data_IF_193595851616
#
_entry.id   IF_193595851616
#
_cell.length_a   1.000
_cell.length_b   1.000
_cell.length_c   1.000
_cell.angle_alpha   90.00
_cell.angle_beta   90.00
_cell.angle_gamma   90.00
#
_symmetry.space_group_name_H-M   'P 1'
#
loop_
_entity.id
_entity.type
_entity.pdbx_description
1 polymer ?
#
# COMPACT_ATOMS: atom_id res chain seq x y z
N UNK A 1 -12.33 -16.46 18.60
CA UNK A 1 -12.36 -15.63 18.08
C UNK A 1 -13.26 -16.03 16.85
N UNK A 2 -14.40 -16.61 16.30
CA UNK A 2 -14.69 -17.16 15.15
C UNK A 2 -15.03 -15.94 13.81
N UNK A 3 -13.90 -15.65 13.78
CA UNK A 3 -14.09 -14.85 11.84
C UNK A 3 -13.93 -16.27 11.01
N UNK A 4 -15.17 -16.50 10.24
CA UNK A 4 -15.01 -17.07 9.40
C UNK A 4 -14.93 -17.43 7.71
N UNK A 5 -14.02 -18.29 7.86
CA UNK A 5 -13.13 -18.67 6.40
C UNK A 5 -13.55 -19.27 5.35
N UNK A 6 -13.51 -18.60 4.11
CA UNK A 6 -14.49 -19.42 2.88
C UNK A 6 -13.57 -20.82 3.11
N UNK A 7 -14.50 -22.08 2.43
CA UNK A 7 -13.93 -23.19 2.38
C UNK A 7 -12.90 -23.71 1.31
N UNK A 8 -13.63 -22.86 0.42
CA UNK A 8 -12.71 -22.95 -0.99
C UNK A 8 -12.28 -21.20 -1.15
N UNK A 9 -10.84 -21.25 -1.20
CA UNK A 9 -10.41 -19.87 -2.10
C UNK A 9 -9.63 -20.52 -3.32
N UNK A 10 -10.56 -19.87 -4.32
CA UNK A 10 -10.29 -20.01 -5.48
C UNK A 10 -9.17 -19.05 -6.13
N UNK A 11 -7.78 -19.56 -6.75
CA UNK A 11 -7.15 -19.16 -7.32
C UNK A 11 -7.44 -17.79 -8.21
N UNK A 12 -7.99 -18.24 -8.77
CA UNK A 12 -8.65 -17.54 -9.61
C UNK A 12 -9.67 -16.41 -9.81
N UNK A 13 -10.28 -16.24 -8.78
CA UNK A 13 -10.81 -15.24 -8.11
C UNK A 13 -10.19 -13.75 -7.75
N UNK A 14 -9.49 -13.45 -8.75
CA UNK A 14 -8.72 -11.88 -8.92
C UNK A 14 -9.23 -11.06 -7.91
N UNK A 15 -10.39 -10.48 -7.85
CA UNK A 15 -10.84 -9.81 -7.08
C UNK A 15 -11.12 -9.63 -5.52
N UNK A 16 -11.18 -10.88 -5.16
CA UNK A 16 -11.00 -11.37 -3.69
C UNK A 16 -9.89 -11.86 -2.66
N UNK A 17 -8.75 -11.74 -4.08
CA UNK A 17 -7.05 -12.35 -3.14
C UNK A 17 -5.95 -12.22 -3.87
N UNK A 18 -6.48 -11.02 -5.29
CA UNK A 18 -4.97 -10.53 -5.67
C UNK A 18 -3.81 -9.65 -4.39
N UNK A 19 -5.04 -8.72 -4.24
CA UNK A 19 -5.30 -8.21 -2.51
C UNK A 19 -3.99 -9.02 -1.29
N UNK A 20 -4.41 -10.33 -1.59
CA UNK A 20 -3.52 -11.10 -0.54
C UNK A 20 -2.19 -10.87 -1.35
N UNK A 21 -1.53 -10.82 -2.30
CA UNK A 21 -0.14 -10.39 -2.73
C UNK A 21 0.65 -12.22 -2.87
N UNK A 22 -0.19 -13.14 -2.27
CA UNK A 22 0.19 -14.21 -2.92
C UNK A 22 -0.33 -14.84 -3.98
N UNK A 23 -0.79 -14.10 -5.41
CA UNK A 23 -1.24 -14.49 -6.14
C UNK A 23 -0.41 -14.43 -7.50
N UNK A 24 -0.06 -15.61 -7.19
CA UNK A 24 0.98 -15.69 -8.65
C UNK A 24 0.00 -16.10 -9.69
N UNK A 25 -0.42 -14.83 -10.91
CA UNK A 25 -0.82 -15.32 -12.31
C UNK A 25 -0.10 -16.60 -12.90
N UNK A 26 -1.17 -16.90 -13.29
CA UNK A 26 -0.21 -18.81 -14.06
C UNK A 26 0.51 -18.68 -14.54
N UNK A 27 1.34 -17.46 -15.42
CA UNK A 27 1.95 -16.72 -15.87
C UNK A 27 3.49 -16.97 -14.84
N UNK A 28 2.89 -16.76 -13.79
CA UNK A 28 4.13 -16.27 -12.47
C UNK A 28 5.04 -17.89 -11.99
N UNK A 29 3.62 -18.86 -12.05
CA UNK A 29 3.93 -20.16 -11.50
C UNK A 29 4.84 -20.73 -12.56
N UNK A 30 4.49 -20.47 -14.50
CA UNK A 30 5.25 -20.66 -15.16
C UNK A 30 6.34 -20.38 -14.97
N UNK A 31 6.82 -18.96 -14.45
CA UNK A 31 8.32 -18.63 -13.99
C UNK A 31 9.00 -19.34 -13.02
N UNK A 32 7.96 -20.04 -12.34
CA UNK A 32 8.40 -21.11 -11.04
C UNK A 32 8.07 -22.15 -11.12
N UNK A 33 7.44 -23.23 -11.91
CA UNK A 33 7.19 -24.75 -12.30
C UNK A 33 7.00 -25.36 -11.29
N UNK A 34 8.50 -25.51 -10.29
CA UNK A 34 9.10 -25.83 -9.40
C UNK A 34 8.05 -25.84 -7.74
N UNK A 35 7.52 -25.29 -7.89
CA UNK A 35 6.73 -24.17 -6.54
C UNK A 35 5.50 -23.83 -6.62
N UNK A 36 4.61 -25.12 -6.58
CA UNK A 36 3.17 -24.87 -7.09
C UNK A 36 2.96 -24.01 -6.35
N UNK A 37 1.65 -23.66 -6.37
CA UNK A 37 0.47 -22.49 -6.19
C UNK A 37 0.29 -23.48 -4.77
N UNK A 38 0.83 -22.65 -3.69
CA UNK A 38 0.12 -23.38 -2.41
C UNK A 38 -0.97 -21.99 -1.75
N UNK A 39 -1.92 -22.24 -1.60
CA UNK A 39 -2.86 -21.07 -0.91
C UNK A 39 -2.15 -20.43 0.36
N UNK A 40 -1.98 -18.92 0.54
CA UNK A 40 -1.28 -18.99 1.34
C UNK A 40 -2.18 -18.15 2.43
N UNK A 41 -2.93 -17.41 1.61
CA UNK A 41 -3.76 -16.08 2.09
C UNK A 41 -5.39 -16.87 2.10
N UNK A 42 -5.67 -16.12 3.81
CA UNK A 42 -7.07 -16.34 3.65
C UNK A 42 -7.91 -15.07 3.79
N UNK A 43 -8.88 -15.34 2.60
CA UNK A 43 -10.56 -13.94 2.57
C UNK A 43 -11.27 -14.26 3.97
N UNK A 44 -11.66 -13.32 4.71
CA UNK A 44 -12.83 -13.62 5.89
C UNK A 44 -13.61 -13.27 5.04
N UNK A 45 -14.79 -13.79 5.30
CA UNK A 45 -16.22 -13.80 4.71
C UNK A 45 -16.52 -12.45 5.39
N UNK A 46 -17.05 -11.45 4.58
CA UNK A 46 -17.40 -10.34 4.78
C UNK A 46 -16.48 -8.85 4.62
N UNK A 47 -14.95 -9.49 4.26
CA UNK A 47 -13.60 -9.05 4.14
C UNK A 47 -13.35 -8.32 5.45
N UNK A 48 -12.93 -6.86 5.40
CA UNK A 48 -12.67 -6.18 6.46
C UNK A 48 -13.64 -6.25 7.71
N UNK A 49 -14.88 -5.93 6.73
CA UNK A 49 -16.49 -6.05 7.96
C UNK A 49 -16.44 -7.02 8.84
N UNK A 50 -16.19 -7.94 8.13
CA UNK A 50 -16.68 -9.48 8.74
C UNK A 50 -15.75 -9.66 9.83
N UNK A 51 -14.25 -9.35 9.41
CA UNK A 51 -12.87 -9.43 10.33
C UNK A 51 -13.48 -8.42 11.86
N UNK A 52 -13.86 -6.87 11.24
CA UNK A 52 -14.02 -6.53 12.28
C UNK A 52 -14.89 -6.63 13.09
N UNK A 53 -15.90 -7.53 12.85
CA UNK A 53 -17.08 -8.08 13.63
C UNK A 53 -17.09 -9.13 14.49
N UNK A 54 -16.07 -9.77 13.74
CA UNK A 54 -15.20 -11.05 15.07
C UNK A 54 -14.20 -10.37 15.86
N UNK A 55 -13.82 -9.12 16.11
CA UNK A 55 -12.79 -8.71 16.54
C UNK A 55 -13.92 -7.81 17.83
N UNK A 56 -14.90 -7.14 17.25
CA UNK A 56 -15.95 -6.57 18.32
C UNK A 56 -16.58 -7.71 19.45
N UNK A 57 -16.74 -8.52 18.37
CA UNK A 57 -17.67 -9.65 19.35
C UNK A 57 -16.91 -10.63 20.38
N UNK A 58 -15.48 -10.50 20.31
CA UNK A 58 -14.30 -10.95 21.14
C UNK A 58 -14.29 -9.67 22.29
N UNK A 59 -14.37 -8.54 22.04
CA UNK A 59 -13.86 -7.24 22.89
C UNK A 59 -15.25 -7.18 24.00
N UNK A 60 -16.26 -7.55 23.35
CA UNK A 60 -17.37 -7.65 24.14
C UNK A 60 -17.67 -8.76 25.11
N UNK A 61 -17.41 -9.85 24.94
CA UNK A 61 -17.02 -10.82 25.61
C UNK A 61 -16.82 -10.71 26.52
N UNK A 62 -15.23 -10.21 26.27
CA UNK A 62 -14.63 -9.83 27.38
C UNK A 62 -14.70 -8.59 28.43
N UNK A 63 -15.61 -7.88 28.18
CA UNK A 63 -15.99 -6.97 28.72
C UNK A 63 -15.39 -5.40 28.61
N UNK A 64 -14.65 -5.62 27.51
CA UNK A 64 -13.49 -4.25 26.73
C UNK A 64 -14.53 -3.16 26.53
N UNK A 65 -13.84 -2.01 27.27
CA UNK A 65 -14.76 -1.22 26.67
C UNK A 65 -14.23 -0.25 25.76
N UNK A 66 -15.03 -0.09 24.83
CA UNK A 66 -14.96 0.82 23.13
C UNK A 66 -15.52 1.86 23.44
N UNK A 67 -14.90 3.01 23.25
CA UNK A 67 -15.57 4.56 23.42
C UNK A 67 -15.67 5.10 22.17
N UNK A 68 -16.10 5.23 21.36
CA UNK A 68 -16.49 6.30 19.98
C UNK A 68 -16.46 7.83 20.40
N UNK A 69 -16.38 8.41 18.82
CA UNK A 69 -16.31 10.23 19.34
C UNK A 69 -15.19 10.61 20.48
N UNK A 70 -14.39 10.07 21.06
CA UNK A 70 -13.44 10.54 21.97
C UNK A 70 -12.30 10.72 21.32
N UNK A 71 -11.66 11.53 20.89
CA UNK A 71 -10.39 11.94 20.17
C UNK A 71 -9.43 11.99 21.38
N UNK A 72 -8.28 11.14 21.29
CA UNK A 72 -7.04 11.41 22.17
C UNK A 72 -5.85 12.24 21.26
N UNK A 73 -5.60 13.49 22.47
CA UNK A 73 -4.88 14.43 22.01
C UNK A 73 -3.60 14.60 22.52
N UNK A 74 -3.60 13.95 23.69
CA UNK A 74 -2.26 13.80 24.20
C UNK A 74 -2.25 12.64 25.17
N UNK A 75 -0.34 12.36 25.07
CA UNK A 75 -0.37 11.93 26.34
C UNK A 75 -0.08 12.17 27.77
N UNK A 76 -0.31 11.81 28.49
CA UNK A 76 0.33 12.55 29.76
C UNK A 76 1.62 11.48 30.38
N UNK A 77 2.78 11.94 30.71
CA UNK A 77 4.00 11.09 31.54
C UNK A 77 3.96 12.20 32.95
N UNK A 78 4.36 11.58 33.37
CA UNK A 78 4.36 11.47 34.98
C UNK A 78 5.91 12.37 35.07
N UNK A 79 6.79 12.49 35.95
CA UNK A 79 8.41 13.35 36.86
C UNK A 79 9.18 12.47 35.82
N UNK A 80 9.33 10.93 36.17
CA UNK A 80 10.29 10.48 35.78
C UNK A 80 10.13 9.84 33.55
N UNK A 81 9.48 10.61 32.98
CA UNK A 81 9.29 10.40 31.87
C UNK A 81 8.20 8.84 31.45
N UNK A 82 7.38 8.18 32.38
CA UNK A 82 6.97 7.37 32.33
C UNK A 82 5.57 7.71 31.75
N UNK A 83 4.71 7.42 30.59
CA UNK A 83 3.70 7.51 29.89
C UNK A 83 2.56 6.93 31.05
N UNK A 84 1.61 7.27 31.49
CA UNK A 84 0.60 7.33 32.56
C UNK A 84 -0.77 7.00 32.36
N UNK A 85 -1.31 7.66 30.98
CA UNK A 85 -2.06 7.77 30.31
C UNK A 85 -2.46 8.73 29.38
N UNK A 86 -3.76 9.36 28.94
CA UNK A 86 -3.79 10.04 27.76
C UNK A 86 -4.79 11.60 27.96
N UNK A 87 -4.87 12.26 27.03
CA UNK A 87 -5.72 13.01 27.69
C UNK A 87 -6.74 12.87 25.89
N UNK A 88 -8.56 12.63 26.66
CA UNK A 88 -9.07 12.81 25.45
C UNK A 88 -10.07 13.95 25.62
N UNK A 89 -11.37 13.95 24.77
CA UNK A 89 -12.08 14.75 24.12
C UNK A 89 -13.51 13.97 24.62
N UNK A 90 -14.33 14.43 25.35
CA UNK A 90 -15.63 14.02 25.82
C UNK A 90 -16.82 15.02 25.24
N UNK A 91 -16.84 15.23 23.93
CA UNK A 91 -17.92 16.48 23.96
C UNK A 91 -16.58 17.72 24.03
N UNK A 92 -17.04 18.83 24.49
CA UNK A 92 -16.19 19.88 24.70
C UNK A 92 -15.39 19.80 25.80
N UNK A 93 -15.46 18.54 26.51
CA UNK A 93 -14.51 18.26 27.79
C UNK A 93 -13.60 17.92 27.05
N UNK A 94 -12.07 18.22 28.04
CA UNK A 94 -11.08 17.38 28.44
C UNK A 94 -11.02 16.45 29.43
N UNK A 95 -10.76 15.14 29.45
CA UNK A 95 -10.89 14.49 30.24
C UNK A 95 -9.53 13.63 30.56
N UNK A 96 -8.65 13.54 31.47
CA UNK A 96 -7.61 12.58 31.54
C UNK A 96 -8.23 11.10 31.83
N UNK A 97 -7.54 10.40 31.27
CA UNK A 97 -7.85 8.85 31.49
C UNK A 97 -6.07 8.10 31.86
N UNK A 98 -6.31 7.53 33.11
CA UNK A 98 -5.07 7.42 33.49
C UNK A 98 -5.10 5.64 32.87
N UNK A 99 -3.80 5.14 32.70
CA UNK A 99 -3.85 3.96 32.69
C UNK A 99 -2.63 3.20 33.33
N UNK A 100 -2.93 2.17 33.70
CA UNK A 100 -1.94 1.52 34.95
C UNK A 100 -1.15 0.73 34.64
N UNK A 101 -1.42 0.24 33.25
CA UNK A 101 -0.02 -0.46 32.89
C UNK A 101 0.63 -0.22 31.89
N UNK A 102 -0.03 0.29 30.85
CA UNK A 102 0.45 1.49 30.33
C UNK A 102 -0.52 2.12 28.81
N UNK A 103 -0.28 2.47 27.93
CA UNK A 103 -0.74 3.17 26.56
C UNK A 103 -0.17 2.26 24.99
N UNK A 104 -1.26 2.07 24.84
CA UNK A 104 -0.75 1.38 23.29
C UNK A 104 -1.41 2.22 22.17
N UNK A 105 -0.11 2.62 21.65
CA UNK A 105 -0.95 3.51 20.14
C UNK A 105 -0.96 3.12 18.97
N UNK A 106 -2.39 3.16 18.14
CA UNK A 106 -3.04 2.13 16.85
C UNK A 106 -3.08 3.28 15.95
N UNK A 107 -3.27 4.35 16.13
CA UNK A 107 -3.91 5.44 15.23
C UNK A 107 -3.80 5.12 13.84
N UNK A 108 -2.65 4.70 13.13
CA UNK A 108 -2.72 3.89 11.98
C UNK A 108 -1.51 4.73 11.27
N UNK A 109 -1.85 5.35 9.98
CA UNK A 109 -1.50 6.33 8.65
C UNK A 109 -1.59 8.18 9.34
N UNK A 110 -0.79 8.84 8.35
CA UNK A 110 -1.45 10.49 8.47
C UNK A 110 -1.84 10.89 6.84
N UNK A 111 -2.26 10.03 6.44
CA UNK A 111 -2.45 10.54 4.76
C UNK A 111 -3.43 11.66 4.44
N UNK A 112 -4.22 11.81 5.08
CA UNK A 112 -5.11 12.30 5.38
C UNK A 112 -5.27 13.86 6.38
N UNK A 113 -3.61 13.89 6.91
CA UNK A 113 -3.25 15.21 7.24
C UNK A 113 -2.17 15.87 6.11
N UNK A 114 -2.75 16.99 5.53
CA UNK A 114 -1.62 17.45 4.75
C UNK A 114 -0.84 18.59 4.82
N UNK A 115 -0.46 19.08 6.34
CA UNK A 115 0.30 19.52 6.70
C UNK A 115 1.55 18.27 6.82
N UNK A 116 1.68 16.88 7.72
CA UNK A 116 2.17 16.23 7.46
C UNK A 116 2.71 15.84 6.27
N UNK A 117 2.07 15.25 5.57
CA UNK A 117 2.20 15.21 3.86
C UNK A 117 2.88 16.49 3.74
N UNK A 118 2.43 17.35 2.84
CA UNK A 118 3.70 18.21 2.49
C UNK A 118 4.59 18.38 3.31
N UNK A 119 4.64 18.19 4.67
CA UNK A 119 6.26 18.31 5.05
C UNK A 119 7.24 17.11 4.67
N UNK A 120 6.58 16.12 4.61
CA UNK A 120 6.94 14.74 4.69
C UNK A 120 7.23 14.12 3.91
N UNK A 121 6.08 13.97 2.53
CA UNK A 121 6.19 13.05 1.25
C UNK A 121 5.49 14.20 0.39
N UNK A 122 5.84 15.23 0.10
CA UNK A 122 5.14 16.41 -1.17
C UNK A 122 5.26 15.74 -2.40
N UNK A 123 6.76 14.61 -2.65
CA UNK A 123 6.36 14.30 -4.08
C UNK A 123 5.09 13.46 -4.62
N UNK A 124 4.21 13.10 -3.48
CA UNK A 124 3.17 12.30 -4.22
C UNK A 124 2.28 13.06 -4.77
N UNK A 125 2.44 14.36 -4.85
CA UNK A 125 1.41 15.74 -5.09
C UNK A 125 1.79 15.82 -6.99
N UNK A 126 3.01 14.91 -6.85
CA UNK A 126 3.83 14.96 -8.79
C UNK A 126 2.81 14.65 -9.75
N UNK A 127 1.89 13.29 -9.23
CA UNK A 127 1.06 12.81 -9.75
C UNK A 127 -0.04 12.91 -9.43
N UNK A 128 -1.12 14.25 -10.50
CA UNK A 128 -2.48 14.63 -9.75
C UNK A 128 -3.26 13.58 -10.31
N UNK A 129 -3.41 12.44 -10.54
CA UNK A 129 -4.14 11.58 -10.53
C UNK A 129 -3.81 10.24 -9.41
N UNK A 130 -2.47 10.27 -8.48
CA UNK A 130 -2.68 9.40 -7.54
C UNK A 130 -2.92 9.80 -6.28
N UNK A 131 -3.68 9.06 -5.66
CA UNK A 131 -4.76 9.15 -4.57
C UNK A 131 -4.42 8.43 -3.27
N UNK A 132 -4.23 9.27 -2.20
CA UNK A 132 -4.04 8.54 -1.10
C UNK A 132 -5.22 7.60 -0.68
N UNK A 133 -4.71 6.40 -0.07
CA UNK A 133 -5.30 5.30 0.35
C UNK A 133 -5.86 5.11 2.17
N UNK A 134 -6.96 5.30 2.73
CA UNK A 134 -6.87 5.48 3.88
C UNK A 134 -8.27 5.74 4.30
N UNK A 135 -8.66 5.66 5.45
CA UNK A 135 -9.52 6.22 6.75
C UNK A 135 -9.54 8.01 6.89
N UNK A 136 -11.00 8.83 7.06
CA UNK A 136 -10.63 9.99 7.05
C UNK A 136 -9.86 10.28 8.85
N UNK A 137 -9.89 9.51 9.18
CA UNK A 137 -9.05 9.46 10.66
C UNK A 137 -7.57 9.47 10.58
N UNK A 138 -7.15 9.09 9.07
CA UNK A 138 -5.70 9.06 8.92
C UNK A 138 -5.09 10.15 9.15
N UNK A 139 -5.11 10.97 10.19
CA UNK A 139 -4.97 12.04 10.95
C UNK A 139 -3.27 12.74 11.20
N UNK A 140 -2.52 11.35 11.73
CA UNK A 140 -1.81 11.00 12.00
C UNK A 140 -1.27 11.51 13.91
N UNK A 141 -2.19 12.06 14.63
CA UNK A 141 -2.54 12.00 15.63
C UNK A 141 -1.61 10.90 16.89
N UNK A 142 -1.42 9.81 16.56
CA UNK A 142 -0.43 9.26 17.17
C UNK A 142 1.23 9.39 17.01
N UNK A 143 1.55 9.71 16.01
CA UNK A 143 2.61 10.27 15.36
C UNK A 143 3.10 11.49 16.26
N UNK A 144 2.49 12.30 16.12
CA UNK A 144 2.25 13.91 16.63
C UNK A 144 2.91 13.71 18.10
N UNK A 145 1.54 12.80 19.16
CA UNK A 145 1.22 11.98 20.17
C UNK A 145 3.04 11.69 20.50
N UNK A 146 3.57 10.77 19.95
CA UNK A 146 4.76 9.62 20.37
C UNK A 146 5.79 10.94 20.02
N UNK A 147 6.11 12.08 18.87
CA UNK A 147 6.86 12.75 19.22
C UNK A 147 6.95 13.65 20.23
N UNK A 148 5.67 14.27 20.45
CA UNK A 148 5.74 14.81 21.61
C UNK A 148 6.71 14.07 22.77
N UNK A 149 6.81 13.19 23.43
CA UNK A 149 7.04 12.50 24.19
C UNK A 149 8.82 11.97 24.04
N UNK A 150 8.76 12.49 23.09
CA UNK A 150 10.49 11.93 22.79
C UNK A 150 10.78 10.87 21.52
N UNK A 151 9.43 10.00 21.33
CA UNK A 151 9.76 8.82 20.50
C UNK A 151 10.73 9.13 19.10
N UNK A 152 11.04 8.12 18.73
CA UNK A 152 11.85 8.24 17.48
C UNK A 152 10.80 7.87 16.08
N UNK A 153 11.00 8.74 15.74
CA UNK A 153 10.46 8.60 14.02
C UNK A 153 11.34 8.42 13.01
N UNK A 154 10.56 6.81 12.28
CA UNK A 154 11.35 6.51 11.17
C UNK A 154 10.49 6.41 9.99
N UNK A 155 11.22 6.72 8.83
CA UNK A 155 10.50 6.27 7.52
C UNK A 155 9.17 7.56 7.11
N UNK A 156 9.49 8.73 7.61
CA UNK A 156 8.44 9.42 7.69
C UNK A 156 8.35 9.86 6.34
N UNK A 157 9.18 10.20 5.42
CA UNK A 157 9.46 10.48 3.87
C UNK A 157 8.93 9.37 2.85
N UNK A 158 8.80 8.12 3.25
CA UNK A 158 8.49 6.97 2.37
C UNK A 158 6.82 6.83 2.85
N UNK A 159 6.87 6.20 1.69
CA UNK A 159 5.29 5.49 1.08
C UNK A 159 5.39 4.46 1.10
N UNK A 160 4.01 3.40 0.90
CA UNK A 160 3.64 2.39 0.17
C UNK A 160 2.70 2.76 -0.81
N UNK A 161 3.55 2.76 -2.12
CA UNK A 161 2.62 3.08 -3.38
C UNK A 161 1.78 1.79 -3.74
N UNK A 162 0.74 1.50 -4.22
CA UNK A 162 0.61 0.52 -5.30
C UNK A 162 0.14 1.19 -6.87
N UNK A 163 0.51 0.80 -7.68
CA UNK A 163 0.15 1.03 -9.16
C UNK A 163 -1.31 0.56 -9.27
N UNK A 164 -2.30 1.49 -9.66
CA UNK A 164 -3.74 1.25 -9.72
C UNK A 164 -4.00 1.44 -11.61
N UNK A 165 -4.23 0.75 -12.37
CA UNK A 165 -4.60 0.46 -13.80
C UNK A 165 -5.86 -0.33 -14.17
N UNK A 166 -6.88 0.37 -14.73
CA UNK A 166 -8.00 -0.15 -15.21
C UNK A 166 -7.64 -1.22 -16.06
N UNK A 167 -8.37 -2.94 -15.57
CA UNK A 167 -8.01 -3.23 -16.73
C UNK A 167 -6.09 -4.25 -16.49
N UNK A 168 -6.37 -5.27 -15.37
CA UNK A 168 -5.15 -5.80 -15.38
C UNK A 168 -4.52 -6.67 -16.74
N UNK A 169 -5.34 -7.28 -17.60
CA UNK A 169 -4.37 -7.89 -18.31
C UNK A 169 -3.59 -7.34 -19.40
N UNK A 170 -5.34 -5.85 -19.80
CA UNK A 170 -4.76 -5.03 -20.73
C UNK A 170 -3.18 -4.48 -20.34
N UNK A 171 -3.22 -4.25 -18.84
CA UNK A 171 -2.07 -3.68 -18.90
C UNK A 171 -0.65 -3.90 -18.35
N UNK A 172 -0.73 -5.70 -18.22
CA UNK A 172 0.08 -6.45 -18.55
C UNK A 172 0.49 -6.94 -19.99
N UNK A 173 -0.40 -6.68 -20.98
CA UNK A 173 0.24 -6.82 -22.65
C UNK A 173 0.45 -5.45 -23.17
N UNK A 174 0.39 -4.59 -23.00
CA UNK A 174 0.49 -3.49 -22.81
C UNK A 174 1.85 -3.05 -22.58
N UNK A 175 2.56 -1.78 -23.03
CA UNK A 175 3.73 -1.23 -22.86
C UNK A 175 4.23 0.16 -22.33
N UNK A 176 4.53 0.15 -20.98
CA UNK A 176 4.41 0.95 -19.80
C UNK A 176 5.81 1.73 -20.52
N UNK A 177 5.41 3.31 -20.68
CA UNK A 177 6.12 4.54 -20.76
C UNK A 177 6.28 5.70 -19.63
N UNK A 178 7.58 6.42 -19.55
CA UNK A 178 7.36 7.29 -18.65
C UNK A 178 7.37 8.17 -19.52
N UNK A 179 7.41 9.65 -19.18
CA UNK A 179 7.21 11.23 -19.66
C UNK A 179 8.55 11.72 -20.86
N UNK A 180 9.29 10.68 -20.93
CA UNK A 180 10.07 10.58 -21.97
C UNK A 180 10.34 9.56 -23.00
N UNK A 181 9.24 9.09 -23.03
CA UNK A 181 8.94 7.37 -23.75
C UNK A 181 9.75 6.82 -23.45
N UNK A 182 10.31 6.53 -22.40
CA UNK A 182 11.40 5.07 -22.05
C UNK A 182 10.58 4.40 -21.44
N UNK A 183 10.45 3.15 -21.99
CA UNK A 183 9.99 2.00 -21.08
C UNK A 183 10.71 2.18 -20.11
N UNK A 184 10.46 1.42 -18.87
CA UNK A 184 10.99 1.47 -17.63
C UNK A 184 11.06 0.57 -17.05
N UNK A 185 9.73 -0.92 -17.23
CA UNK A 185 9.86 -2.01 -16.31
C UNK A 185 9.50 -3.16 -17.34
N UNK A 186 9.21 -4.19 -16.76
CA UNK A 186 8.31 -5.26 -16.95
C UNK A 186 6.83 -4.82 -16.42
N UNK A 187 5.41 -5.09 -17.36
CA UNK A 187 4.62 -4.84 -17.72
C UNK A 187 3.62 -6.09 -16.97
N UNK A 188 4.66 -7.41 -16.62
CA UNK A 188 3.81 -8.05 -15.78
C UNK A 188 4.38 -7.64 -14.30
N UNK A 189 5.01 -7.16 -14.06
CA UNK A 189 5.16 -6.92 -12.38
C UNK A 189 4.69 -8.00 -11.33
N UNK A 190 5.17 -8.43 -10.45
CA UNK A 190 4.79 -9.37 -9.51
C UNK A 190 3.95 -8.86 -8.52
N UNK A 191 3.39 -7.62 -8.33
CA UNK A 191 2.66 -6.81 -7.53
C UNK A 191 2.28 -5.97 -7.59
N UNK A 192 0.93 -4.74 -7.89
CA UNK A 192 0.65 -3.85 -8.09
C UNK A 192 1.82 -2.87 -6.73
N UNK A 193 2.40 -2.68 -6.11
CA UNK A 193 3.19 -2.23 -4.91
C UNK A 193 4.46 -2.36 -5.90
N UNK A 194 4.73 -2.81 -6.48
CA UNK A 194 6.05 -2.96 -7.05
C UNK A 194 6.16 -1.77 -8.75
N UNK A 195 4.87 -2.16 -9.24
CA UNK A 195 4.31 -1.10 -10.38
C UNK A 195 4.38 0.44 -9.87
N UNK A 196 3.65 0.14 -8.68
CA UNK A 196 3.74 2.04 -8.38
C UNK A 196 4.98 2.48 -7.79
N UNK A 197 5.84 1.33 -6.69
CA UNK A 197 7.61 1.76 -6.64
C UNK A 197 8.24 2.19 -7.94
N UNK A 198 7.97 1.45 -8.97
CA UNK A 198 8.75 1.86 -10.37
C UNK A 198 8.06 3.45 -10.63
N UNK A 199 6.85 3.20 -10.92
CA UNK A 199 6.43 4.51 -11.09
C UNK A 199 6.64 6.08 -10.34
N UNK A 200 6.97 5.34 -9.11
CA UNK A 200 7.16 6.87 -8.49
C UNK A 200 8.53 7.40 -8.45
N UNK A 201 9.65 6.07 -9.20
CA UNK A 201 10.76 6.53 -9.82
C UNK A 201 10.91 7.09 -11.12
N UNK A 202 9.87 7.17 -11.76
CA UNK A 202 9.68 8.44 -13.40
C UNK A 202 9.59 9.47 -12.81
N UNK A 203 9.92 9.92 -14.27
CA UNK A 203 9.74 11.91 -13.71
C UNK A 203 8.49 12.08 -13.43
N UNK A 204 7.93 13.06 -13.08
CA UNK A 204 6.89 13.72 -12.32
C UNK A 204 5.97 12.13 -11.57
N UNK A 205 6.34 11.23 -11.88
CA UNK A 205 5.54 10.23 -10.80
C UNK A 205 4.75 10.00 -12.19
N UNK A 206 4.71 10.17 -13.61
CA UNK A 206 4.06 9.45 -14.58
C UNK A 206 4.58 8.68 -15.38
N UNK A 207 3.87 8.38 -16.51
CA UNK A 207 3.71 7.62 -17.29
C UNK A 207 2.38 7.42 -17.74
N UNK A 208 3.00 6.21 -19.14
CA UNK A 208 1.65 5.28 -19.81
C UNK A 208 1.46 4.47 -20.34
N UNK A 209 0.14 3.60 -20.26
CA UNK A 209 0.58 1.98 -20.75
C UNK A 209 -0.08 2.10 -21.83
N UNK A 210 0.49 2.39 -23.10
CA UNK A 210 0.21 1.80 -24.67
C UNK A 210 0.00 0.86 -24.75
N UNK A 211 -0.65 0.82 -26.13
CA UNK A 211 -1.74 -0.49 -26.41
C UNK A 211 -2.41 -0.09 -28.02
N UNK A 212 -2.90 -1.48 -28.48
CA UNK A 212 -3.68 -0.82 -29.99
C UNK A 212 -4.81 -1.58 -29.38
N UNK A 213 -5.88 -1.62 -30.77
CA UNK A 213 -7.38 -1.96 -30.65
C UNK A 213 -7.24 -3.69 -30.45
N UNK A 214 -6.02 -4.28 -31.04
CA UNK A 214 -6.11 -5.77 -30.85
C UNK A 214 -6.10 -6.24 -29.12
N UNK A 215 -5.02 -5.56 -28.44
CA UNK A 215 -4.62 -5.91 -27.38
C UNK A 215 -6.14 -5.27 -26.56
N UNK A 216 -7.11 -4.31 -26.94
CA UNK A 216 -8.09 -3.85 -26.08
C UNK A 216 -8.91 -4.68 -26.46
N UNK A 217 -9.34 -5.00 -27.63
CA UNK A 217 -10.08 -5.93 -28.08
C UNK A 217 -10.32 -7.65 -27.36
N UNK A 218 -9.02 -8.30 -27.23
CA UNK A 218 -8.79 -9.02 -27.27
C UNK A 218 -8.72 -9.53 -25.27
N UNK A 219 -8.93 -8.59 -24.87
CA UNK A 219 -8.34 -8.57 -23.05
C UNK A 219 -10.13 -7.89 -22.70
N UNK A 220 -10.69 -6.70 -22.89
CA UNK A 220 -11.90 -6.04 -23.15
C UNK A 220 -12.42 -5.71 -22.09
N UNK A 221 -10.98 -5.50 -20.74
CA UNK A 221 -11.46 -4.91 -19.71
C UNK A 221 -11.34 -3.11 -19.37
N UNK A 222 -10.97 -2.47 -20.24
CA UNK A 222 -10.87 -1.40 -20.84
C UNK A 222 -11.70 -0.48 -21.70
N UNK A 223 -12.63 -0.16 -21.19
CA UNK A 223 -13.37 0.49 -21.91
C UNK A 223 -12.85 1.76 -22.70
N UNK A 224 -13.20 2.34 -24.40
CA UNK A 224 -12.39 2.85 -24.69
C UNK A 224 -12.80 4.61 -23.99
N UNK A 225 -13.57 4.76 -23.00
CA UNK A 225 -13.78 5.78 -22.24
C UNK A 225 -12.32 5.94 -20.56
N UNK A 226 -12.15 4.64 -20.36
CA UNK A 226 -10.87 4.12 -19.66
C UNK A 226 -9.61 4.47 -20.44
N UNK A 227 -9.33 4.21 -21.64
CA UNK A 227 -8.54 4.78 -22.21
C UNK A 227 -8.54 6.40 -22.57
N UNK A 228 -7.55 7.35 -21.92
CA UNK A 228 -7.73 9.09 -21.81
C UNK A 228 -7.51 9.40 -23.33
N UNK A 229 -7.10 8.90 -24.15
CA UNK A 229 -6.13 9.43 -25.29
C UNK A 229 -6.29 7.84 -26.60
N UNK A 230 -6.63 8.44 -27.39
CA UNK A 230 -6.49 7.85 -28.66
C UNK A 230 -6.44 8.34 -30.30
N UNK A 231 -5.70 7.81 -30.79
CA UNK A 231 -5.03 8.32 -31.94
C UNK A 231 -5.13 7.13 -33.48
N UNK A 232 -5.23 7.55 -34.44
CA UNK A 232 -4.87 6.44 -35.86
C UNK A 232 -3.46 6.43 -35.75
N UNK A 233 -2.46 7.09 -34.93
CA UNK A 233 -0.89 7.16 -35.33
C UNK A 233 -0.29 6.86 -33.92
N UNK A 234 0.71 6.16 -33.60
CA UNK A 234 1.71 6.78 -32.53
C UNK A 234 1.80 7.50 -32.40
N UNK A 235 2.37 8.81 -33.64
CA UNK A 235 2.79 9.84 -33.22
C UNK A 235 1.47 11.22 -32.74
N UNK A 236 0.79 10.45 -33.58
CA UNK A 236 -0.81 11.23 -33.15
C UNK A 236 -1.06 11.27 -31.81
N UNK A 237 -0.86 9.62 -30.83
CA UNK A 237 -1.43 9.25 -30.13
C UNK A 237 0.09 10.22 -28.62
N UNK A 238 0.98 10.22 -29.10
CA UNK A 238 2.22 10.99 -27.98
C UNK A 238 1.74 12.53 -28.07
N UNK A 239 1.25 13.37 -29.40
CA UNK A 239 1.12 14.60 -29.58
C UNK A 239 -0.51 15.11 -28.21
N UNK A 240 -1.42 13.83 -28.44
CA UNK A 240 -2.52 13.75 -27.42
C UNK A 240 -2.30 13.83 -26.18
N UNK A 241 -0.96 13.01 -25.62
CA UNK A 241 -0.67 12.89 -24.21
C UNK A 241 0.19 13.66 -24.33
N UNK A 242 0.76 15.00 -25.27
CA UNK A 242 1.96 15.49 -24.62
C UNK A 242 3.33 15.26 -24.60
N UNK A 243 3.60 13.92 -25.54
CA UNK A 243 4.92 13.62 -25.53
C UNK A 243 5.58 13.66 -26.93
N UNK A 244 6.89 13.16 -27.17
CA UNK A 244 7.49 13.45 -27.93
C UNK A 244 7.38 12.41 -29.08
N UNK A 245 6.82 12.68 -30.39
CA UNK A 245 6.69 11.79 -31.18
C UNK A 245 7.40 10.92 -32.18
N UNK A 246 8.15 11.30 -32.13
CA UNK A 246 9.33 10.31 -32.70
C UNK A 246 9.53 9.89 -31.66
N UNK A 247 10.04 9.63 -30.28
CA UNK A 247 10.77 9.06 -29.35
C UNK A 247 9.58 8.36 -28.66
N UNK A 248 8.38 8.24 -29.15
CA UNK A 248 7.46 7.66 -28.49
C UNK A 248 7.01 6.52 -29.71
N UNK A 249 7.09 6.32 -31.10
CA UNK A 249 7.53 5.79 -32.48
C UNK A 249 8.46 4.90 -32.33
N UNK A 250 9.81 5.61 -32.13
CA UNK A 250 10.57 4.94 -31.43
C UNK A 250 11.15 3.49 -30.40
N UNK A 251 10.12 3.94 -29.27
CA UNK A 251 9.91 3.57 -28.42
C UNK A 251 9.22 2.15 -28.57
N UNK A 252 7.93 2.29 -29.34
CA UNK A 252 7.12 1.13 -29.65
C UNK A 252 7.66 0.32 -30.71
N UNK A 253 8.59 1.15 -32.11
CA UNK A 253 9.26 0.55 -32.64
C UNK A 253 10.04 -1.04 -32.01
N UNK A 254 10.53 -0.32 -31.11
CA UNK A 254 12.01 -1.05 -30.19
C UNK A 254 11.31 -2.28 -29.87
N UNK A 255 9.95 -2.15 -29.01
CA UNK A 255 9.01 -3.07 -28.06
C UNK A 255 8.54 -4.18 -29.14
N UNK A 256 8.21 -3.68 -30.57
CA UNK A 256 7.89 -4.95 -31.36
C UNK A 256 9.02 -5.37 -31.88
N UNK A 257 9.93 -4.93 -31.96
CA UNK A 257 10.93 -5.93 -32.12
C UNK A 257 11.41 -6.90 -31.44
N UNK A 258 11.27 -6.44 -29.78
CA UNK A 258 11.48 -7.62 -28.67
C UNK A 258 10.30 -8.74 -29.10
N UNK A 259 8.88 -8.06 -29.23
CA UNK A 259 7.29 -8.91 -29.45
C UNK A 259 7.76 -10.11 -30.45
N UNK A 260 8.50 -9.46 -31.70
CA UNK A 260 8.91 -10.51 -32.94
C UNK A 260 9.64 -11.18 -32.75
N UNK A 261 10.71 -11.06 -31.41
CA UNK A 261 11.71 -12.16 -31.40
C UNK A 261 11.39 -12.76 -30.38
N UNK A 262 10.15 -12.77 -29.46
CA UNK A 262 9.82 -13.58 -28.30
C UNK A 262 10.40 -13.49 -26.69
N UNK A 263 11.47 -12.36 -27.45
CA UNK A 263 12.59 -12.32 -26.14
C UNK A 263 12.30 -11.03 -25.23
N UNK A 264 12.59 -10.27 -24.33
CA UNK A 264 12.20 -8.89 -24.14
C UNK A 264 13.74 -9.21 -23.02
N UNK A 265 14.84 -8.62 -24.05
CA UNK A 265 16.39 -8.56 -23.45
C UNK A 265 16.16 -6.92 -22.26
N UNK A 266 14.94 -6.25 -22.61
CA UNK A 266 15.24 -4.80 -21.70
C UNK A 266 14.78 -5.33 -20.23
N UNK A 267 13.89 -6.21 -20.24
CA UNK A 267 12.80 -6.02 -18.59
C UNK A 267 12.46 -7.74 -18.11
N UNK A 268 12.43 -8.41 -19.41
CA UNK A 268 12.20 -10.05 -19.11
C UNK A 268 11.29 -9.79 -18.61
N UNK A 269 10.45 -9.22 -19.94
CA UNK A 269 8.78 -9.85 -19.94
C UNK A 269 8.46 -11.14 -20.30
N UNK A 270 7.51 -12.15 -20.18
CA UNK A 270 7.37 -13.11 -20.12
C UNK A 270 6.68 -13.19 -21.96
N UNK A 271 7.18 -14.13 -22.78
CA UNK A 271 6.42 -14.58 -24.50
C UNK A 271 5.28 -13.77 -24.48
N UNK A 272 4.57 -15.22 -23.41
CA UNK A 272 2.85 -14.76 -23.52
C UNK A 272 2.40 -13.25 -23.28
N UNK A 273 3.15 -12.43 -22.72
CA UNK A 273 2.49 -11.04 -22.83
C UNK A 273 3.09 -10.17 -23.78
N UNK A 274 4.28 -10.79 -24.62
CA UNK A 274 4.78 -9.48 -25.57
C UNK A 274 4.01 -9.63 -26.57
N UNK A 275 2.98 -8.95 -26.73
CA UNK A 275 2.41 -8.30 -27.78
C UNK A 275 3.13 -6.86 -28.77
N UNK A 276 2.61 -7.17 -29.70
CA UNK A 276 3.11 -6.30 -31.04
C UNK A 276 2.14 -4.89 -31.03
N UNK A 277 2.56 -4.18 -31.06
CA UNK A 277 1.42 -3.32 -31.34
C UNK A 277 1.10 -2.42 -32.51
N UNK A 278 0.48 -2.32 -33.13
CA UNK A 278 0.37 -2.40 -34.28
C UNK A 278 -0.69 -2.03 -35.38
N UNK A 279 -1.61 -2.42 -34.78
CA UNK A 279 -3.43 -2.07 -35.10
C UNK A 279 -4.26 -1.10 -34.73
N UNK A 280 -4.41 0.01 -35.28
CA UNK A 280 -4.89 1.43 -35.01
C UNK A 280 -6.85 0.86 -34.84
N UNK A 281 -7.40 1.79 -34.06
CA UNK A 281 -6.75 2.50 -33.27
C UNK A 281 -5.89 2.84 -32.09
N UNK A 282 -4.86 3.53 -31.58
CA UNK A 282 -3.93 3.22 -30.70
C UNK A 282 -4.44 3.96 -29.10
N UNK A 283 -3.65 3.46 -28.01
CA UNK A 283 -4.43 4.27 -27.28
C UNK A 283 -3.40 4.48 -25.75
N UNK A 284 -3.84 5.02 -25.15
CA UNK A 284 -3.26 5.77 -23.78
C UNK A 284 -3.46 5.80 -22.60
N UNK A 285 -2.81 4.98 -21.57
CA UNK A 285 -3.92 4.96 -20.06
C UNK A 285 -3.13 5.64 -19.72
N UNK A 286 -3.60 7.02 -18.75
CA UNK A 286 -1.90 7.37 -17.92
C UNK A 286 -2.14 6.52 -16.87
N UNK A 287 -0.77 6.45 -16.36
CA UNK A 287 -0.21 5.79 -14.55
C UNK A 287 -0.70 6.54 -13.52
N UNK A 288 -1.27 5.41 -12.94
CA UNK A 288 -1.48 6.12 -11.57
C UNK A 288 -1.38 5.52 -10.37
N UNK A 289 -1.09 5.73 -9.13
CA UNK A 289 -0.86 4.70 -7.94
C UNK A 289 -1.55 5.28 -6.61
N UNK A 290 -2.13 4.32 -6.05
CA UNK A 290 -3.35 4.46 -4.92
C UNK A 290 -1.33 4.71 -3.79
N UNK A 291 -1.38 5.33 -2.79
CA UNK A 291 -1.04 5.59 -1.33
C UNK A 291 -0.95 5.56 -0.11
N UNK A 292 -0.38 4.46 0.59
CA UNK A 292 -0.19 5.34 1.91
C UNK A 292 0.91 5.77 2.51
N UNK A 293 1.09 6.59 3.95
CA UNK A 293 2.13 6.56 4.36
C UNK A 293 2.81 5.33 5.15
N UNK A 294 4.22 5.33 5.29
CA UNK A 294 5.45 4.18 5.68
C UNK A 294 5.60 4.94 6.81
N UNK A 295 5.77 6.26 7.01
CA UNK A 295 6.06 7.07 8.43
C UNK A 295 5.64 6.45 9.93
N UNK A 296 6.34 5.80 10.76
CA UNK A 296 6.11 5.33 11.58
C UNK A 296 6.60 5.87 13.59
N UNK A 297 5.96 5.02 14.16
CA UNK A 297 6.83 5.04 14.69
C UNK A 297 8.47 3.61 16.05
N UNK A 298 9.12 4.01 15.95
CA UNK A 298 10.07 3.00 16.25
C UNK A 298 9.59 2.60 17.33
N UNK A 299 9.77 1.18 17.69
CA UNK A 299 9.58 -0.05 18.18
C UNK A 299 10.56 -0.88 18.47
N UNK A 300 10.89 -1.43 19.83
CA UNK A 300 11.30 -2.10 20.19
C UNK A 300 10.78 -4.10 20.09
N UNK A 301 11.36 -4.95 19.80
CA UNK A 301 10.92 -6.31 19.85
C UNK A 301 9.79 -6.63 21.08
N UNK A 302 9.85 -5.89 22.21
CA UNK A 302 8.55 -5.92 23.13
C UNK A 302 7.12 -5.22 22.80
N UNK A 303 7.25 -4.50 21.32
CA UNK A 303 6.41 -3.23 20.65
C UNK A 303 6.22 -1.77 21.92
N UNK A 304 7.67 -2.13 22.43
CA UNK A 304 7.63 -0.38 23.33
C UNK A 304 8.46 0.38 22.56
N UNK A 305 7.84 1.59 22.64
CA UNK A 305 8.09 3.23 21.63
C UNK A 305 9.41 3.21 22.34
N UNK A 306 10.62 3.67 21.53
CA UNK A 306 11.75 3.99 22.05
C UNK A 306 11.80 5.10 21.15
N UNK A 307 13.33 6.09 22.48
CA UNK A 307 13.74 7.22 22.02
C UNK A 307 14.99 7.10 20.81
N UNK A 308 15.48 8.19 19.87
CA UNK A 308 16.74 8.07 19.48
C UNK A 308 17.88 7.55 19.76
N UNK A 309 18.11 7.61 21.30
CA UNK A 309 18.84 6.70 21.75
C UNK A 309 18.80 4.88 22.03
N UNK A 310 17.99 4.63 21.49
CA UNK A 310 17.21 3.27 21.66
C UNK A 310 16.29 2.65 23.12
N UNK A 311 16.62 3.69 24.06
CA UNK A 311 15.80 3.98 25.09
C UNK A 311 14.35 3.63 25.35
N UNK A 312 13.93 2.22 25.77
CA UNK A 312 12.18 2.70 25.71
C UNK A 312 11.56 3.83 26.44
N UNK A 313 10.81 4.02 26.20
CA UNK A 313 9.50 5.04 26.87
C UNK A 313 9.06 4.32 27.87
N UNK A 314 9.16 4.28 29.20
CA UNK A 314 8.33 3.31 29.90
C UNK A 314 6.59 3.67 30.09
N UNK A 315 5.78 2.50 29.57
CA UNK A 315 4.60 2.66 30.19
C UNK A 315 3.97 2.98 28.36
N UNK A 316 5.10 3.22 27.03
CA UNK A 316 4.65 3.12 26.37
C UNK A 316 4.74 2.79 25.28
N UNK A 317 3.84 2.08 24.23
CA UNK A 317 3.50 1.31 23.19
C UNK A 317 3.07 1.22 21.94
N UNK A 318 3.52 0.80 20.72
CA UNK A 318 2.81 1.41 19.65
C UNK A 318 2.93 -0.44 18.66
N UNK A 319 1.84 -0.15 18.23
CA UNK A 319 0.91 -1.61 17.63
C UNK A 319 0.25 -1.08 16.00
N UNK A 320 0.33 -2.09 15.05
CA UNK A 320 -0.30 -1.48 13.66
C UNK A 320 0.91 -1.37 12.40
N UNK A 321 -0.04 -0.56 11.95
CA UNK A 321 0.79 0.01 10.57
C UNK A 321 1.70 1.76 11.26
N UNK A 322 1.26 2.10 12.36
CA UNK A 322 2.21 3.08 13.13
C UNK A 322 3.63 2.58 13.59
N UNK A 323 3.08 1.11 13.96
CA UNK A 323 4.47 0.64 14.57
C UNK A 323 5.78 0.79 13.32
N UNK A 324 6.53 0.78 13.59
CA UNK A 324 8.08 0.81 12.32
C UNK A 324 8.41 -0.61 12.84
N UNK A 325 9.23 -1.64 11.25
CA UNK A 325 10.02 -2.37 11.23
C UNK A 325 9.00 -3.34 10.26
N UNK A 326 7.97 -2.71 10.15
CA UNK A 326 7.31 -3.74 8.90
C UNK A 326 7.74 -4.46 7.33
N UNK A 327 8.05 -2.96 6.90
CA UNK A 327 8.28 -3.87 5.80
C UNK A 327 9.73 -2.86 4.38
N UNK A 328 10.47 -1.99 5.43
CA UNK A 328 11.55 -1.45 4.99
C UNK A 328 10.44 -0.34 4.07
N UNK A 329 11.58 -0.25 2.78
CA UNK A 329 11.21 0.64 1.50
C UNK A 329 10.08 0.25 0.63
N UNK A 330 9.67 -0.71 0.38
CA UNK A 330 8.80 -1.59 -0.03
C UNK A 330 7.83 -2.41 0.75
N UNK A 331 6.56 -2.33 0.36
CA UNK A 331 5.73 -3.17 0.30
C UNK A 331 5.78 -4.74 -0.23
N UNK A 332 6.14 -5.94 0.34
CA UNK A 332 6.64 -6.77 -0.32
C UNK A 332 5.26 -7.69 -0.76
N UNK A 333 3.97 -7.11 -0.77
CA UNK A 333 2.73 -7.41 -1.01
C UNK A 333 1.51 -7.85 -0.41
N UNK A 334 0.13 -7.95 -0.40
CA UNK A 334 -1.00 -8.07 0.40
C UNK A 334 -1.09 -8.79 1.12
N UNK A 335 -1.92 -8.44 2.21
CA UNK A 335 -1.84 -9.41 3.85
C UNK A 335 -0.76 -8.95 4.47
N UNK A 336 0.50 -8.34 3.95
CA UNK A 336 1.67 -8.22 4.83
C UNK A 336 1.01 -6.62 6.28
N UNK A 337 0.64 -5.95 5.64
CA UNK A 337 0.49 -5.12 6.81
C UNK A 337 -0.96 -5.53 7.72
N UNK A 338 -1.75 -6.68 7.27
CA UNK A 338 -2.75 -7.02 8.28
C UNK A 338 -1.78 -8.34 9.40
N UNK A 339 -0.99 -8.71 8.63
CA UNK A 339 -0.26 -10.08 9.10
C UNK A 339 0.82 -8.99 10.74
N UNK A 340 0.96 -7.54 10.08
CA UNK A 340 2.07 -6.53 11.05
C UNK A 340 0.62 -6.68 12.37
N UNK A 341 -0.40 -5.82 11.83
CA UNK A 341 -1.16 -5.49 12.68
C UNK A 341 -1.46 -6.57 13.47
N UNK A 342 -2.05 -7.70 13.52
CA UNK A 342 -2.13 -8.56 14.32
C UNK A 342 -0.91 -9.24 14.97
N UNK A 343 0.19 -9.19 14.40
CA UNK A 343 1.68 -9.41 15.42
C UNK A 343 1.22 -8.22 16.25
N UNK A 344 1.69 -6.91 15.48
CA UNK A 344 2.53 -6.36 16.82
C UNK A 344 1.54 -5.57 18.19
N UNK A 345 -0.46 -6.22 17.88
CA UNK A 345 -1.33 -5.84 18.29
C UNK A 345 -1.01 -6.97 19.50
N UNK A 346 -0.78 -8.13 19.50
CA UNK A 346 -0.88 -9.42 20.24
C UNK A 346 0.17 -9.06 20.61
N UNK A 347 1.38 -8.60 20.44
CA UNK A 347 2.82 -8.60 20.87
C UNK A 347 2.80 -7.29 22.30
N UNK A 348 2.26 -6.38 21.96
CA UNK A 348 2.04 -5.20 22.62
C UNK A 348 0.64 -5.51 23.70
N UNK A 349 0.06 -6.30 23.26
CA UNK A 349 -1.17 -6.81 24.12
C UNK A 349 -0.71 -7.57 25.25
N UNK A 350 0.61 -8.21 25.17
CA UNK A 350 1.19 -9.02 25.98
C UNK A 350 1.93 -9.09 26.77
N UNK A 351 2.69 -7.94 26.08
CA UNK A 351 3.64 -7.21 26.87
C UNK A 351 3.52 -5.81 27.97
N UNK A 352 1.67 -5.28 27.44
CA UNK A 352 1.29 -4.20 28.85
C UNK A 352 0.96 -5.31 29.85
N UNK A 353 0.14 -6.53 29.71
CA UNK A 353 -0.64 -7.03 30.17
C UNK A 353 0.63 -7.51 31.67
N UNK A 354 1.80 -7.74 31.29
CA UNK A 354 2.55 -8.62 31.93
C UNK A 354 3.52 -7.24 32.75
N UNK A 355 3.28 -6.06 32.61
CA UNK A 355 3.73 -4.77 33.19
C UNK A 355 3.20 -4.91 34.44
N UNK A 356 4.18 -5.06 35.84
CA UNK A 356 3.85 -4.92 37.36
C UNK A 356 3.60 -6.50 37.44
N UNK A 357 3.91 -7.30 36.91
CA UNK A 357 3.73 -8.88 37.42
C UNK A 357 5.35 -9.46 37.62
N UNK A 358 6.40 -8.30 37.82
CA UNK A 358 7.52 -9.06 38.04
C UNK A 358 7.92 -8.33 39.26
N UNK A 359 7.57 -8.37 40.52
CA UNK A 359 7.96 -7.98 41.87
C UNK A 359 8.02 -9.37 42.60
#
# INVERSE_FOLDING_TARGET
>A
MGAEIPAEIHPTDTHSIPESGLYYSDASCELFPDKPLTPRGHVVVGQGGGFLKALLSGADERGIEIRTGCPVTDLVQDGEGRVTGVVAKDGSKSKRIRATKGVVIATGHFNENEEMVNRHIPMVKRNPRSVATGHPSALGDGQRMAEGVGAEMVGMGDISPSMYTAGAETSIHSMMVNLRCQRFWSEQGYTNNFRGTRLTQQPDHQGFAIFDEKIRATFGEVDAAEAEFKADTIEGLAEACGLDPVLLARSVERYNQLCETGVDLEYGKHPEFLDVISEPPFFAMPLAYVWMTSGAIRINENAQVVKPSGEAIPGLYAAGIIAAGRMGKQNPGSGYNMMWNFYTGRLAGRTVAAEGESE
#
